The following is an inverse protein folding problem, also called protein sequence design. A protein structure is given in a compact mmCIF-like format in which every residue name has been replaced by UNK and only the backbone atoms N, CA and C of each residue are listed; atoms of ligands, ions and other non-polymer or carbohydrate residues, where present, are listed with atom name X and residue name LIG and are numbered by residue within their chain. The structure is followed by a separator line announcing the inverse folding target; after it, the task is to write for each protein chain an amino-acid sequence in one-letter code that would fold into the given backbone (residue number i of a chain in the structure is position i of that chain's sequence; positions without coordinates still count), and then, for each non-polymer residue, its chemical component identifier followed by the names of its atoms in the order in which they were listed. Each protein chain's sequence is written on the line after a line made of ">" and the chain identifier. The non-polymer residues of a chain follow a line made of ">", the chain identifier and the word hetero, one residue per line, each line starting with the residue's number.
data_IF_937256614507
#
_entry.id   IF_937256614507
#
_cell.length_a   1.000
_cell.length_b   1.000
_cell.length_c   1.000
_cell.angle_alpha   90.00
_cell.angle_beta   90.00
_cell.angle_gamma   90.00
#
_symmetry.space_group_name_H-M   'P 1'
#
loop_
_entity.id
_entity.type
_entity.pdbx_description
1 polymer ?
#
# COMPACT_ATOMS: atom_id res chain seq x y z
N UNK A 1 -7.46 21.21 5.80
CA UNK A 1 -8.50 22.07 4.59
C UNK A 1 -8.96 21.08 3.58
N UNK A 2 -10.59 20.75 3.72
CA UNK A 2 -11.07 20.35 2.35
C UNK A 2 -11.62 20.66 1.66
N UNK A 3 -11.50 20.40 0.18
CA UNK A 3 -12.04 20.92 -1.06
C UNK A 3 -13.49 21.08 -1.04
N UNK A 4 -14.31 21.99 -1.12
CA UNK A 4 -15.29 21.80 -1.67
C UNK A 4 -15.54 21.02 -3.01
N UNK A 5 -15.02 20.94 -3.88
CA UNK A 5 -15.05 20.09 -5.23
C UNK A 5 -14.60 18.61 -4.21
N UNK A 6 -14.18 17.81 -3.18
CA UNK A 6 -14.24 16.65 -3.05
C UNK A 6 -15.19 16.19 -2.96
N UNK A 7 -15.27 14.98 -2.97
CA UNK A 7 -16.85 14.00 -2.35
C UNK A 7 -15.85 12.97 -1.29
N UNK A 8 -16.82 13.43 -0.06
CA UNK A 8 -15.74 13.28 1.78
C UNK A 8 -17.32 12.48 1.71
N UNK A 9 -17.46 11.84 2.48
CA UNK A 9 -18.63 11.11 2.95
C UNK A 9 -18.61 11.96 4.47
N UNK A 10 -20.03 12.64 5.40
CA UNK A 10 -20.17 12.95 5.88
C UNK A 10 -19.91 11.73 7.13
N UNK A 11 -20.09 10.34 7.01
CA UNK A 11 -19.74 9.57 8.14
C UNK A 11 -17.87 9.16 8.16
N UNK A 12 -16.78 9.55 7.02
CA UNK A 12 -15.71 9.54 7.19
C UNK A 12 -15.00 10.06 8.50
N UNK A 13 -14.23 9.38 9.29
CA UNK A 13 -13.40 10.10 10.19
C UNK A 13 -12.71 10.59 9.56
N UNK A 14 -12.27 11.89 9.60
CA UNK A 14 -11.31 12.75 9.46
C UNK A 14 -10.75 13.48 10.19
N UNK A 15 -9.20 12.80 10.66
CA UNK A 15 -8.51 14.13 11.66
C UNK A 15 -8.15 15.71 11.49
N UNK A 16 -7.47 16.31 12.43
CA UNK A 16 -7.09 17.54 12.56
C UNK A 16 -6.02 17.80 11.09
N UNK A 17 -6.13 19.09 10.97
CA UNK A 17 -4.53 19.60 9.77
C UNK A 17 -4.96 18.47 8.72
N UNK A 18 -6.03 17.72 8.22
CA UNK A 18 -6.08 16.94 7.30
C UNK A 18 -6.06 17.57 5.50
N UNK A 19 -5.40 18.18 4.76
CA UNK A 19 -5.82 18.38 3.60
C UNK A 19 -6.17 17.68 2.65
N UNK A 20 -7.22 18.04 1.74
CA UNK A 20 -8.06 16.99 0.80
C UNK A 20 -8.24 17.54 -0.31
N UNK A 21 -7.86 17.76 -1.80
CA UNK A 21 -7.78 18.67 -2.68
C UNK A 21 -8.80 17.84 -3.43
N UNK A 22 -8.96 18.88 -4.50
CA UNK A 22 -10.39 18.57 -5.53
C UNK A 22 -10.40 17.22 -5.71
N UNK A 23 -11.64 16.91 -6.15
CA UNK A 23 -11.90 15.27 -7.05
C UNK A 23 -11.66 14.25 -6.26
N UNK A 24 -11.21 14.34 -4.87
CA UNK A 24 -10.88 13.40 -3.62
C UNK A 24 -12.24 13.01 -3.76
N UNK A 25 -12.46 11.10 -3.39
CA UNK A 25 -13.04 10.82 -3.20
C UNK A 25 -13.04 9.99 -2.11
N UNK A 26 -13.95 9.60 -0.80
CA UNK A 26 -13.16 9.19 0.42
C UNK A 26 -15.23 8.69 1.08
N UNK A 27 -15.05 7.33 0.65
CA UNK A 27 -16.21 6.96 1.15
C UNK A 27 -16.76 6.49 3.02
N UNK A 28 -17.77 5.98 2.92
CA UNK A 28 -18.43 5.86 4.57
C UNK A 28 -17.33 5.50 5.71
N UNK A 29 -17.01 4.27 5.78
CA UNK A 29 -16.52 3.88 6.54
C UNK A 29 -14.60 3.75 6.58
N UNK A 30 -14.45 5.04 6.33
CA UNK A 30 -12.95 6.09 6.31
C UNK A 30 -12.68 6.88 7.30
N UNK A 31 -11.28 6.41 7.92
CA UNK A 31 -10.44 6.75 9.10
C UNK A 31 -9.01 7.07 8.50
N UNK A 32 -8.71 8.37 8.74
CA UNK A 32 -8.04 9.42 8.04
C UNK A 32 -7.18 9.85 9.18
N UNK A 33 -6.15 9.91 9.64
CA UNK A 33 -5.45 10.18 10.61
C UNK A 33 -5.07 11.70 10.52
N UNK A 34 -4.49 12.42 11.97
CA UNK A 34 -3.69 14.17 11.26
C UNK A 34 -3.04 14.22 10.40
N UNK A 35 -2.91 15.32 9.85
CA UNK A 35 -2.07 16.04 9.28
C UNK A 35 -1.87 15.46 7.76
N UNK A 36 -2.72 14.79 7.28
CA UNK A 36 -2.78 13.49 5.88
C UNK A 36 -2.77 15.13 5.04
N UNK A 37 -2.33 14.76 3.90
CA UNK A 37 -2.71 15.42 2.56
C UNK A 37 -3.17 14.06 1.60
N UNK A 38 -4.25 14.76 1.07
CA UNK A 38 -4.65 13.63 -0.01
C UNK A 38 -4.82 14.71 -1.22
N UNK A 39 -4.40 14.25 -2.25
CA UNK A 39 -4.18 14.82 -3.30
C UNK A 39 -4.94 14.89 -4.60
N UNK A 40 -5.63 15.41 -5.51
CA UNK A 40 -6.85 15.40 -6.27
C UNK A 40 -6.72 13.83 -7.12
N UNK A 41 -8.35 13.54 -7.29
CA UNK A 41 -8.19 12.09 -7.79
C UNK A 41 -8.32 10.94 -6.88
N UNK A 42 -7.43 11.04 -5.40
CA UNK A 42 -7.16 9.76 -4.96
C UNK A 42 -8.87 9.55 -4.47
N UNK A 43 -8.86 8.16 -4.38
CA UNK A 43 -9.82 7.67 -3.83
C UNK A 43 -9.60 6.71 -2.43
N UNK A 44 -10.41 6.41 -1.82
CA UNK A 44 -10.46 6.15 0.01
C UNK A 44 -11.34 5.16 0.10
N UNK A 45 -11.39 3.99 -0.32
CA UNK A 45 -12.34 3.34 -0.43
C UNK A 45 -12.95 2.46 1.03
N UNK A 46 -14.25 2.08 1.46
CA UNK A 46 -14.41 2.09 2.68
C UNK A 46 -13.70 0.42 3.09
N UNK A 47 -13.61 0.17 4.75
CA UNK A 47 -12.68 -0.41 5.68
C UNK A 47 -10.89 0.10 5.35
N UNK A 48 -10.82 1.62 4.88
CA UNK A 48 -9.83 2.08 5.10
C UNK A 48 -9.03 2.55 6.06
N UNK A 49 -8.13 2.21 6.98
CA UNK A 49 -7.93 3.03 8.09
C UNK A 49 -6.63 3.34 7.94
N UNK A 50 -6.10 5.07 8.13
CA UNK A 50 -4.77 5.25 7.77
C UNK A 50 -4.81 6.50 9.26
N UNK A 51 -2.90 6.38 9.33
CA UNK A 51 -2.57 6.74 10.48
C UNK A 51 -2.53 8.38 9.98
N UNK A 52 -1.48 8.97 10.60
CA UNK A 52 -1.22 10.61 10.45
C UNK A 52 0.13 10.80 9.80
N UNK A 53 0.11 11.87 8.90
CA UNK A 53 1.35 12.55 8.32
C UNK A 53 1.59 11.96 6.88
N UNK A 54 0.44 11.07 6.70
CA UNK A 54 0.97 10.71 5.32
C UNK A 54 0.24 11.78 4.07
N UNK A 55 1.37 11.25 3.02
CA UNK A 55 0.85 11.97 1.72
C UNK A 55 0.82 11.19 0.60
N UNK A 56 -0.83 11.60 0.47
CA UNK A 56 -1.42 10.32 -1.23
C UNK A 56 -1.60 10.95 -2.37
N UNK A 57 -0.91 10.95 -3.28
CA UNK A 57 -0.69 11.24 -4.38
C UNK A 57 -1.47 10.62 -5.55
N UNK A 58 -1.87 11.86 -6.59
CA UNK A 58 -2.80 11.79 -8.13
C UNK A 58 -3.37 10.12 -8.50
N UNK A 59 -4.19 10.21 -8.56
CA UNK A 59 -5.06 8.79 -9.23
C UNK A 59 -4.90 7.74 -8.18
N UNK A 60 -4.36 7.73 -6.79
CA UNK A 60 -4.10 6.57 -5.94
C UNK A 60 -5.47 6.53 -5.46
N UNK A 61 -5.44 4.56 -5.36
CA UNK A 61 -6.44 4.08 -4.74
C UNK A 61 -6.12 3.34 -3.38
N UNK A 62 -6.65 3.59 -2.21
CA UNK A 62 -6.55 3.25 -1.14
C UNK A 62 -7.68 1.54 -0.44
N UNK A 63 -7.71 0.91 -0.22
CA UNK A 63 -8.84 -0.17 -0.25
C UNK A 63 -9.65 -0.73 -0.83
N UNK A 64 -9.09 -0.63 -2.08
CA UNK A 64 -10.03 -1.01 -3.53
C UNK A 64 -10.11 -2.94 -3.04
N UNK A 65 -11.15 -3.14 -3.83
CA UNK A 65 -11.36 -4.48 -3.55
C UNK A 65 -10.46 -5.69 -4.32
N UNK A 66 -10.49 -6.76 -3.21
CA UNK A 66 -9.44 -7.50 -3.54
C UNK A 66 -9.54 -8.70 -4.95
N UNK A 67 -8.53 -8.38 -5.53
CA UNK A 67 -8.76 -9.28 -6.96
C UNK A 67 -8.98 -10.16 -6.72
N UNK A 68 -9.53 -11.17 -5.86
CA UNK A 68 -9.08 -12.57 -5.65
C UNK A 68 -10.66 -13.59 -5.99
N UNK A 69 -10.84 -14.32 -6.52
CA UNK A 69 -11.43 -15.22 -7.03
C UNK A 69 -12.78 -15.67 -5.42
N UNK A 70 -12.30 -15.84 -4.43
CA UNK A 70 -12.45 -15.88 -3.25
C UNK A 70 -13.27 -14.71 -2.39
N UNK A 71 -13.27 -13.57 -2.86
CA UNK A 71 -13.65 -12.62 -2.56
C UNK A 71 -15.58 -12.31 -2.58
N UNK A 72 -16.52 -12.40 -1.73
CA UNK A 72 -17.76 -11.85 -1.70
C UNK A 72 -18.33 -10.95 -1.15
N UNK A 73 -17.85 -9.82 -1.17
CA UNK A 73 -17.77 -8.93 -0.84
C UNK A 73 -18.11 -8.65 0.93
N UNK A 74 -16.91 -8.98 1.51
CA UNK A 74 -16.94 -9.47 2.92
C UNK A 74 -16.42 -8.02 3.12
N UNK A 75 -16.44 -7.72 4.55
CA UNK A 75 -15.94 -6.74 5.38
C UNK A 75 -14.79 -6.97 5.93
N UNK A 76 -13.62 -6.16 4.99
CA UNK A 76 -12.54 -6.42 4.89
C UNK A 76 -11.73 -4.66 5.21
N UNK A 77 -10.37 -4.74 5.69
CA UNK A 77 -9.80 -3.67 5.61
C UNK A 77 -8.24 -3.53 5.24
N UNK A 78 -7.85 -2.16 5.03
CA UNK A 78 -6.82 -1.93 4.66
C UNK A 78 -6.33 -0.97 5.77
N UNK A 79 -4.87 -1.54 6.17
CA UNK A 79 -4.58 -0.89 7.60
C UNK A 79 -3.39 -0.06 6.99
N UNK A 80 -3.31 1.32 7.28
CA UNK A 80 -1.90 2.09 7.11
C UNK A 80 -1.64 3.12 8.33
N UNK A 81 -0.20 2.91 8.57
CA UNK A 81 0.54 3.38 9.80
C UNK A 81 0.80 5.15 9.11
N UNK A 82 1.81 5.61 10.00
CA UNK A 82 2.36 7.11 9.81
C UNK A 82 3.18 6.98 8.68
N UNK A 83 3.28 8.48 8.36
CA UNK A 83 4.06 8.90 7.71
C UNK A 83 4.75 8.45 6.48
N UNK A 84 3.77 7.57 6.32
CA UNK A 84 4.30 7.01 4.30
C UNK A 84 4.02 8.15 3.12
N UNK A 85 4.54 7.78 1.94
CA UNK A 85 4.31 8.94 1.06
C UNK A 85 4.23 7.73 0.04
N UNK A 86 2.65 7.70 -0.32
CA UNK A 86 2.29 6.70 -1.50
C UNK A 86 2.10 7.72 -3.10
N UNK A 87 3.07 7.50 -4.07
CA UNK A 87 2.95 8.17 -5.50
C UNK A 87 2.07 7.91 -5.92
N UNK A 88 1.92 8.42 -7.54
CA UNK A 88 0.61 8.61 -8.09
C UNK A 88 0.60 7.35 -8.51
N UNK A 89 -0.78 6.90 -8.65
CA UNK A 89 -1.31 5.46 -9.59
C UNK A 89 -0.88 4.01 -8.88
N UNK A 90 -0.99 4.60 -7.64
CA UNK A 90 -0.88 3.40 -6.22
C UNK A 90 -1.96 2.72 -6.28
N UNK A 91 -1.94 1.31 -6.51
CA UNK A 91 -3.47 0.56 -6.26
C UNK A 91 -3.36 -0.22 -4.75
N UNK A 92 -3.91 -0.35 -3.80
CA UNK A 92 -3.78 -0.93 -3.04
C UNK A 92 -4.84 -1.28 -1.90
N UNK A 93 -5.13 -2.80 -2.50
CA UNK A 93 -6.25 -3.73 -2.07
C UNK A 93 -6.66 -4.23 -0.74
N UNK A 94 -7.83 -3.92 -0.06
CA UNK A 94 -8.07 -4.05 0.96
C UNK A 94 -8.09 -5.92 1.28
N UNK A 95 -8.03 -6.36 2.46
CA UNK A 95 -7.85 -8.05 2.56
C UNK A 95 -9.42 -8.98 2.20
N UNK A 96 -9.30 -10.50 1.66
CA UNK A 96 -10.21 -10.63 1.17
C UNK A 96 -11.14 -11.08 1.74
N UNK A 97 -10.81 -12.21 3.10
CA UNK A 97 -12.03 -12.53 3.87
C UNK A 97 -12.31 -11.67 5.03
N UNK A 98 -13.65 -11.48 5.80
CA UNK A 98 -14.15 -10.71 6.68
C UNK A 98 -13.28 -10.63 8.12
N UNK A 99 -13.02 -9.30 8.42
CA UNK A 99 -11.86 -9.29 9.51
C UNK A 99 -10.23 -9.78 8.79
N UNK A 100 -10.14 -9.78 7.85
CA UNK A 100 -9.08 -9.97 7.30
C UNK A 100 -8.50 -8.55 7.08
N UNK A 101 -7.35 -8.17 7.30
CA UNK A 101 -6.43 -6.83 6.86
C UNK A 101 -5.44 -7.00 6.03
N UNK A 102 -5.05 -5.91 5.15
CA UNK A 102 -3.70 -5.95 4.51
C UNK A 102 -3.76 -4.49 5.49
N UNK A 103 -1.73 -4.96 5.63
CA UNK A 103 -1.30 -4.00 6.54
C UNK A 103 0.07 -3.18 5.74
N UNK A 104 0.03 -1.93 5.69
CA UNK A 104 1.24 -1.27 5.37
C UNK A 104 1.90 -0.15 6.73
N UNK A 105 2.88 -1.04 7.45
CA UNK A 105 3.25 -0.49 8.20
C UNK A 105 3.96 1.51 8.53
N UNK A 106 5.01 1.74 8.92
CA UNK A 106 5.02 2.89 9.03
C UNK A 106 6.11 3.73 8.22
N UNK A 107 6.15 4.88 7.45
CA UNK A 107 7.19 5.57 6.67
C UNK A 107 7.77 4.73 5.68
N UNK A 108 7.24 4.55 4.90
CA UNK A 108 7.07 3.62 3.61
C UNK A 108 7.36 4.78 2.91
N UNK A 109 8.05 4.45 1.57
CA UNK A 109 7.67 5.29 0.38
C UNK A 109 7.67 4.31 -0.67
N UNK A 110 5.86 4.62 -1.82
CA UNK A 110 6.05 3.52 -2.78
C UNK A 110 5.71 4.51 -3.87
N UNK A 111 6.73 4.32 -4.84
CA UNK A 111 6.11 4.89 -6.06
C UNK A 111 5.51 4.84 -6.77
N UNK A 112 5.23 5.40 -8.41
CA UNK A 112 4.49 5.65 -9.30
C UNK A 112 4.01 4.09 -9.39
N UNK A 113 2.86 3.50 -9.48
CA UNK A 113 2.58 2.67 -10.37
C UNK A 113 2.84 0.95 -9.51
N UNK A 114 3.13 1.74 -8.57
CA UNK A 114 3.07 0.24 -7.50
C UNK A 114 1.56 -0.64 -6.76
N UNK A 115 1.84 -1.73 -7.16
CA UNK A 115 0.67 -2.47 -6.51
C UNK A 115 0.82 -3.34 -5.15
N UNK A 116 -0.39 -3.30 -4.55
CA UNK A 116 -0.49 -3.95 -3.04
C UNK A 116 -1.25 -4.45 -3.38
N UNK A 117 -1.13 -6.02 -3.28
CA UNK A 117 -2.50 -6.97 -3.26
C UNK A 117 -2.97 -7.12 -1.78
N UNK A 118 -4.29 -8.01 -1.73
CA UNK A 118 -4.76 -8.14 -0.59
C UNK A 118 -4.17 -9.29 0.61
N UNK A 119 -4.28 -9.23 2.03
CA UNK A 119 -4.24 -9.57 2.62
C UNK A 119 -2.01 -9.75 2.95
N UNK A 120 -1.45 -8.93 1.83
CA UNK A 120 -0.39 -8.26 2.43
C UNK A 120 0.00 -7.63 3.81
N UNK A 121 1.08 -7.92 4.22
CA UNK A 121 1.96 -7.31 5.32
C UNK A 121 3.14 -6.67 5.12
N UNK A 122 3.10 -5.47 5.61
CA UNK A 122 4.51 -4.53 5.01
C UNK A 122 4.70 -3.81 6.50
N UNK A 123 6.16 -4.40 6.61
CA UNK A 123 6.69 -3.66 7.72
C UNK A 123 6.85 -1.99 7.39
N UNK A 124 8.14 -1.52 8.02
CA UNK A 124 8.14 -0.27 8.04
C UNK A 124 9.71 0.42 7.16
N UNK A 125 9.22 1.54 6.94
CA UNK A 125 11.00 1.95 6.39
C UNK A 125 11.41 1.40 4.65
N UNK A 126 10.13 0.71 4.37
CA UNK A 126 10.50 0.02 2.81
C UNK A 126 10.28 1.28 1.78
N UNK A 127 11.29 1.01 0.55
CA UNK A 127 11.02 1.58 -0.67
C UNK A 127 10.38 0.58 -1.74
N UNK A 128 9.45 1.10 -2.64
CA UNK A 128 8.77 0.18 -3.68
C UNK A 128 9.06 1.19 -5.01
N UNK A 129 10.27 0.84 -5.46
CA UNK A 129 10.49 1.51 -6.78
C UNK A 129 9.28 1.33 -7.82
N UNK A 130 9.65 1.92 -8.90
CA UNK A 130 8.32 2.27 -9.79
C UNK A 130 7.92 0.85 -10.51
N UNK A 131 6.49 1.20 -10.08
CA UNK A 131 5.84 -0.18 -10.84
C UNK A 131 6.19 -1.47 -10.60
N UNK A 132 6.82 -1.80 -8.88
CA UNK A 132 6.44 -2.76 -8.15
C UNK A 132 4.97 -3.31 -7.69
N UNK A 133 5.04 -4.84 -8.18
CA UNK A 133 3.76 -5.81 -7.85
C UNK A 133 4.63 -6.22 -6.75
N UNK A 134 3.61 -6.64 -6.02
CA UNK A 134 2.79 -7.34 -4.42
C UNK A 134 1.93 -8.33 -5.30
N UNK A 135 2.02 -9.13 -4.96
CA UNK A 135 0.67 -10.07 -4.55
C UNK A 135 0.21 -10.19 -3.92
N UNK A 136 -0.89 -11.00 -3.56
CA UNK A 136 -1.16 -11.43 -2.59
C UNK A 136 -0.70 -12.66 -1.17
N UNK A 137 -1.21 -12.54 -0.55
CA UNK A 137 -0.30 -12.74 1.15
C UNK A 137 0.96 -12.56 1.10
N UNK A 138 1.51 -11.73 0.91
CA UNK A 138 3.06 -11.52 1.16
C UNK A 138 3.00 -10.96 2.52
N UNK A 139 4.29 -11.05 2.65
CA UNK A 139 5.07 -11.07 4.03
C UNK A 139 6.36 -10.03 3.85
N UNK A 140 6.27 -9.12 3.90
CA UNK A 140 7.63 -8.37 4.04
C UNK A 140 7.75 -6.93 5.10
N UNK A 141 9.43 -7.78 5.36
CA UNK A 141 9.89 -6.82 6.88
C UNK A 141 10.32 -5.15 6.74
N UNK A 142 10.84 -4.97 7.65
CA UNK A 142 11.27 -3.44 7.65
C UNK A 142 12.82 -2.83 6.47
N UNK A 143 12.92 -1.63 6.10
CA UNK A 143 14.26 -1.49 5.71
C UNK A 143 14.23 -2.09 4.25
N UNK A 144 13.54 -3.06 3.71
CA UNK A 144 13.26 -3.82 2.34
C UNK A 144 13.76 -3.03 1.26
N UNK A 145 14.62 -2.91 0.28
CA UNK A 145 14.40 -1.82 -1.12
C UNK A 145 13.98 -2.79 -2.01
N UNK A 146 12.84 -2.67 -2.75
CA UNK A 146 12.64 -2.94 -3.68
C UNK A 146 12.57 -2.03 -5.24
N UNK A 147 13.74 -1.94 -5.97
CA UNK A 147 14.22 -1.42 -6.94
C UNK A 147 12.58 -1.66 -8.15
N UNK A 148 12.84 -0.94 -9.20
CA UNK A 148 11.76 -0.40 -9.90
C UNK A 148 11.28 -1.85 -10.56
N UNK A 149 9.97 -2.12 -11.29
CA UNK A 149 9.34 -3.10 -12.05
C UNK A 149 9.23 -4.77 -11.20
N UNK A 150 10.20 -4.52 -9.86
CA UNK A 150 10.13 -5.90 -9.30
C UNK A 150 8.78 -6.58 -9.31
N UNK A 151 8.35 -7.96 -9.34
CA UNK A 151 7.44 -8.91 -9.04
C UNK A 151 7.42 -9.86 -8.19
N UNK A 152 6.41 -9.85 -7.08
CA UNK A 152 6.85 -10.26 -6.06
C UNK A 152 5.60 -11.54 -5.68
N UNK A 153 5.43 -12.72 -5.94
CA UNK A 153 4.46 -13.86 -6.55
C UNK A 153 3.79 -14.04 -5.11
N UNK A 154 2.42 -14.65 -5.13
CA UNK A 154 1.43 -14.77 -4.17
C UNK A 154 2.53 -15.58 -2.70
N UNK A 155 2.08 -15.08 -1.57
CA UNK A 155 2.24 -15.58 -0.71
C UNK A 155 4.22 -15.84 0.11
N UNK A 156 4.87 -15.06 -1.08
CA UNK A 156 6.68 -14.87 -0.72
C UNK A 156 6.61 -13.88 0.46
N UNK A 157 7.71 -14.15 0.69
CA UNK A 157 8.15 -13.67 2.34
C UNK A 157 9.62 -12.70 2.13
N UNK A 158 9.72 -12.03 2.45
CA UNK A 158 11.02 -10.77 2.20
C UNK A 158 11.94 -10.40 3.76
N UNK A 159 12.88 -10.74 3.72
CA UNK A 159 13.47 -10.01 5.28
C UNK A 159 13.76 -8.76 5.46
N UNK A 160 14.02 -8.37 6.40
CA UNK A 160 14.55 -7.11 6.74
C UNK A 160 16.02 -6.99 5.97
N UNK A 161 15.64 -5.66 5.50
CA UNK A 161 17.13 -5.25 4.96
C UNK A 161 17.71 -6.17 3.79
N UNK A 162 16.17 -6.72 2.88
CA UNK A 162 16.97 -6.69 1.94
C UNK A 162 16.82 -6.14 0.82
N UNK A 163 17.56 -5.97 -0.45
CA UNK A 163 17.40 -5.24 -1.83
C UNK A 163 17.29 -6.32 -2.63
N UNK A 164 16.12 -5.61 -3.46
CA UNK A 164 15.50 -6.58 -4.67
C UNK A 164 15.60 -5.61 -6.10
N UNK A 165 16.68 -6.19 -6.71
CA UNK A 165 17.47 -5.18 -7.96
C UNK A 165 16.08 -5.40 -8.81
N UNK A 166 16.28 -4.54 -10.20
CA UNK A 166 14.97 -4.20 -11.14
C UNK A 166 15.00 -5.38 -11.82
N UNK A 167 13.34 -5.19 -11.74
CA UNK A 167 12.94 -6.75 -13.02
C UNK A 167 12.90 -7.83 -12.25
N UNK A 168 13.37 -7.97 -11.08
CA UNK A 168 13.40 -9.05 -10.08
C UNK A 168 12.17 -9.68 -10.01
N UNK A 169 11.82 -10.79 -10.62
CA UNK A 169 10.21 -11.92 -10.50
C UNK A 169 11.26 -12.96 -9.48
N UNK A 170 10.06 -13.03 -8.42
CA UNK A 170 10.04 -14.46 -7.32
C UNK A 170 9.13 -14.81 -7.04
N UNK A 171 8.95 -16.17 -6.34
CA UNK A 171 8.48 -16.75 -5.87
C UNK A 171 8.75 -17.61 -4.50
N UNK A 172 9.98 -17.24 -4.21
CA UNK A 172 10.52 -17.83 -2.66
C UNK A 172 11.02 -16.75 -1.74
N UNK A 173 11.04 -17.47 -0.73
CA UNK A 173 11.49 -16.41 0.58
C UNK A 173 12.82 -15.86 0.61
N UNK A 174 12.94 -14.54 0.45
CA UNK A 174 14.11 -13.65 0.60
C UNK A 174 14.24 -13.32 1.68
N UNK A 175 15.84 -13.86 2.22
CA UNK A 175 16.41 -13.89 3.52
C UNK A 175 16.30 -12.81 3.66
N UNK A 176 16.83 -11.85 5.00
CA UNK A 176 17.58 -10.93 5.49
C UNK A 176 18.65 -10.23 5.19
N UNK A 177 19.04 -8.79 4.89
CA UNK A 177 20.17 -8.43 4.83
C UNK A 177 21.04 -8.98 3.30
N UNK A 178 20.05 -9.26 2.31
CA UNK A 178 21.03 -9.75 1.19
C UNK A 178 20.49 -8.98 0.02
N UNK A 179 21.57 -9.10 -0.95
CA UNK A 179 20.76 -8.32 -2.66
C UNK A 179 20.11 -9.78 -3.35
N UNK A 180 19.12 -9.84 -3.82
CA UNK A 180 18.46 -10.56 -4.75
C UNK A 180 18.56 -9.63 -5.84
N UNK A 181 18.31 -10.85 -6.62
CA UNK A 181 18.71 -10.41 -8.48
C UNK A 181 18.00 -11.88 -9.50
N UNK A 182 17.61 -11.07 -11.13
CA UNK A 182 17.36 -12.21 -11.91
C UNK A 182 16.12 -12.68 -11.52
N UNK A 183 15.74 -13.57 -12.79
CA UNK A 183 14.91 -14.58 -12.95
C UNK A 183 15.11 -15.78 -13.61
N UNK A 184 15.41 -16.74 -12.92
CA UNK A 184 15.11 -17.20 -11.60
C UNK A 184 15.80 -16.32 -10.26
N UNK A 185 15.01 -16.06 -9.31
CA UNK A 185 15.96 -14.93 -8.39
C UNK A 185 16.99 -15.45 -7.96
N UNK A 186 18.34 -14.99 -8.00
CA UNK A 186 19.01 -15.49 -7.12
C UNK A 186 19.95 -14.27 -5.94
N UNK A 187 20.88 -14.93 -5.24
CA UNK A 187 21.27 -14.01 -4.27
C UNK A 187 23.21 -13.75 -4.36
N UNK A 188 23.13 -12.56 -4.67
CA UNK A 188 24.18 -11.73 -4.40
C UNK A 188 24.63 -11.09 -3.07
N UNK A 189 25.71 -11.26 -2.42
CA UNK A 189 26.31 -10.97 -1.14
C UNK A 189 27.02 -9.73 -1.19
#
# INVERSE_FOLDING_TARGET
>A
MISDKALVSPKAKIGQNVTIYPFAYIEDDVVIGDNCIIYPYVSVMNGTRMGRDNKVFQNTVLGAEPQDFNYRGDASQLIIGDGNIIRENVVINRATFSDGQTVIGDKNFLMEGVHVSHDTKIGRANVFGYGTKIAGDCIIGDRVIFSSGVIANPGSRVGDAAMIQSGTRFSKDIPPFIVATDNPVRYGG
#
